data_IF_393289686174
#
_entry.id   IF_393289686174
#
_cell.length_a   1.000
_cell.length_b   1.000
_cell.length_c   1.000
_cell.angle_alpha   90.00
_cell.angle_beta   90.00
_cell.angle_gamma   90.00
#
_symmetry.space_group_name_H-M   'P 1'
#
loop_
_entity.id
_entity.type
_entity.pdbx_description
1 polymer ?
#
# COMPACT_ATOMS: atom_id res chain seq x y z
N UNK A 1 33.03 -8.67 -34.65
CA UNK A 1 33.36 -8.26 -33.37
C UNK A 1 32.02 -7.97 -32.74
N UNK A 2 31.28 -9.28 -31.99
CA UNK A 2 30.00 -9.15 -31.55
C UNK A 2 29.45 -8.35 -30.23
N UNK A 3 28.88 -7.56 -30.93
CA UNK A 3 28.15 -6.97 -29.65
C UNK A 3 27.28 -7.81 -29.07
N UNK A 4 27.68 -8.53 -28.25
CA UNK A 4 26.65 -9.44 -27.16
C UNK A 4 25.54 -8.44 -26.94
N UNK A 5 24.07 -8.85 -27.37
CA UNK A 5 22.69 -8.02 -26.62
C UNK A 5 22.99 -8.72 -24.68
N UNK A 6 22.94 -7.15 -24.03
CA UNK A 6 23.00 -7.11 -22.77
C UNK A 6 21.97 -7.98 -22.39
N UNK A 7 21.51 -9.27 -21.43
CA UNK A 7 20.59 -9.39 -21.00
C UNK A 7 20.07 -8.66 -20.19
N UNK A 8 18.76 -7.96 -20.67
CA UNK A 8 18.00 -7.10 -20.08
C UNK A 8 18.00 -7.61 -18.55
N UNK A 9 18.85 -7.05 -17.38
CA UNK A 9 18.89 -7.28 -16.03
C UNK A 9 17.12 -6.78 -16.24
N UNK A 10 16.38 -7.82 -15.31
CA UNK A 10 14.83 -7.73 -15.02
C UNK A 10 15.15 -6.70 -13.89
N UNK A 11 15.05 -5.47 -14.50
CA UNK A 11 15.01 -4.38 -13.26
C UNK A 11 13.57 -4.59 -12.01
N UNK A 12 14.15 -4.48 -11.18
CA UNK A 12 13.03 -4.63 -10.06
C UNK A 12 11.98 -3.31 -9.97
N UNK A 13 10.54 -3.26 -10.00
CA UNK A 13 10.22 -2.10 -10.34
C UNK A 13 10.04 -1.30 -8.79
N UNK A 14 11.07 -0.31 -8.83
CA UNK A 14 10.26 0.57 -7.16
C UNK A 14 9.54 1.20 -7.24
N UNK A 15 8.92 0.50 -5.72
CA UNK A 15 7.35 0.85 -4.95
C UNK A 15 7.77 2.76 -4.77
N UNK A 16 6.59 3.19 -5.48
CA UNK A 16 6.25 4.54 -5.32
C UNK A 16 5.50 4.90 -3.78
N UNK A 17 6.47 4.38 -2.80
CA UNK A 17 5.65 4.61 -1.45
C UNK A 17 5.11 6.36 -1.18
N UNK A 18 6.39 7.37 -1.32
CA UNK A 18 5.63 8.84 -0.94
C UNK A 18 4.63 9.10 -1.53
N UNK A 19 4.42 8.54 -3.14
CA UNK A 19 3.08 9.24 -4.04
C UNK A 19 2.23 8.79 -3.37
N UNK A 20 2.25 7.38 -2.98
CA UNK A 20 0.68 6.24 -2.10
C UNK A 20 0.59 7.21 -0.95
N UNK A 21 1.35 6.93 -0.37
CA UNK A 21 1.12 8.18 1.12
C UNK A 21 0.83 9.18 1.26
N UNK A 22 1.18 10.28 -0.08
CA UNK A 22 0.26 11.61 -0.25
C UNK A 22 -0.80 11.48 -0.81
N UNK A 23 -1.19 10.38 -1.75
CA UNK A 23 -2.52 10.42 -2.35
C UNK A 23 -3.36 9.77 -0.98
N UNK A 24 -2.82 8.78 -0.20
CA UNK A 24 -3.95 8.60 0.72
C UNK A 24 -4.06 9.86 2.25
N UNK A 25 -2.73 10.69 2.40
CA UNK A 25 -2.72 11.96 3.17
C UNK A 25 -3.97 12.47 2.55
N UNK A 26 -4.12 12.73 1.42
CA UNK A 26 -4.86 13.97 0.84
C UNK A 26 -6.42 13.18 0.40
N UNK A 27 -6.66 12.03 1.04
CA UNK A 27 -7.60 11.42 0.57
C UNK A 27 -8.16 10.75 -0.84
N UNK A 28 -7.18 11.13 -1.60
CA UNK A 28 -7.51 10.62 -3.20
C UNK A 28 -7.35 9.02 -2.86
N UNK A 29 -8.17 8.75 -2.62
CA UNK A 29 -8.18 6.74 -2.88
C UNK A 29 -8.39 6.64 -4.22
N UNK A 30 -8.86 6.79 -5.20
CA UNK A 30 -8.67 6.21 -6.35
C UNK A 30 -7.43 6.41 -7.23
N UNK A 31 -6.37 7.73 -6.68
CA UNK A 31 -5.05 8.08 -7.25
C UNK A 31 -4.14 6.71 -6.99
N UNK A 32 -4.56 6.72 -5.21
CA UNK A 32 -3.88 5.53 -4.54
C UNK A 32 -4.02 3.93 -5.33
N UNK A 33 -5.26 4.37 -5.58
CA UNK A 33 -5.74 2.73 -6.40
C UNK A 33 -4.81 2.89 -7.64
N UNK A 34 -4.96 3.57 -8.26
CA UNK A 34 -4.13 3.67 -9.55
C UNK A 34 -2.51 3.73 -9.44
N UNK A 35 -2.17 3.74 -8.40
CA UNK A 35 -0.62 3.98 -8.36
C UNK A 35 -0.16 2.27 -7.90
N UNK A 36 -1.63 1.66 -7.13
CA UNK A 36 -1.07 0.19 -6.32
C UNK A 36 -1.28 -0.63 -8.05
N UNK A 37 -2.55 -0.27 -8.58
CA UNK A 37 -2.46 -1.10 -9.52
C UNK A 37 -1.62 -1.01 -10.86
N UNK A 38 -1.16 0.11 -11.36
CA UNK A 38 -0.01 0.07 -11.74
C UNK A 38 1.14 -0.36 -11.75
N UNK A 39 1.56 -0.56 -10.30
CA UNK A 39 2.99 -0.85 -10.02
C UNK A 39 2.91 -2.64 -9.85
N UNK A 40 1.62 -2.95 -9.25
CA UNK A 40 1.42 -4.73 -9.41
C UNK A 40 1.62 -4.53 -10.87
N UNK A 41 0.90 -4.26 -11.90
CA UNK A 41 1.16 -4.42 -12.76
C UNK A 41 2.61 -4.48 -14.08
N UNK A 42 3.80 -3.57 -13.51
CA UNK A 42 5.11 -3.48 -13.91
C UNK A 42 6.07 -5.19 -12.58
N UNK A 43 5.13 -5.17 -11.84
CA UNK A 43 5.33 -6.34 -10.87
C UNK A 43 5.49 -7.78 -11.74
N UNK A 44 4.09 -7.51 -12.16
CA UNK A 44 4.05 -8.93 -12.78
C UNK A 44 4.79 -8.92 -14.14
N UNK A 45 5.14 -8.10 -14.95
CA UNK A 45 6.06 -7.95 -16.52
C UNK A 45 7.57 -8.51 -15.70
N UNK A 46 7.93 -7.92 -14.87
CA UNK A 46 9.40 -8.06 -14.02
C UNK A 46 9.59 -9.27 -14.10
N UNK A 47 8.60 -10.31 -12.63
CA UNK A 47 8.82 -11.31 -12.62
C UNK A 47 8.54 -12.28 -13.77
N UNK A 48 7.85 -11.88 -14.37
CA UNK A 48 8.06 -13.19 -15.53
C UNK A 48 8.97 -12.99 -16.82
N UNK A 49 10.21 -12.26 -16.77
CA UNK A 49 11.78 -12.23 -17.32
C UNK A 49 12.09 -12.58 -16.37
N UNK A 50 12.10 -12.93 -15.00
CA UNK A 50 13.44 -13.49 -13.70
C UNK A 50 12.98 -14.84 -13.39
N UNK A 51 14.07 -15.32 -14.15
CA UNK A 51 14.52 -16.30 -13.08
C UNK A 51 14.58 -16.19 -11.86
N UNK A 52 13.90 -16.49 -10.66
CA UNK A 52 14.41 -16.43 -9.46
C UNK A 52 14.96 -17.18 -8.82
N UNK A 53 15.76 -18.26 -9.83
CA UNK A 53 16.58 -19.60 -9.07
C UNK A 53 18.24 -19.29 -8.93
N UNK A 54 18.37 -17.88 -10.04
CA UNK A 54 19.67 -18.07 -10.63
C UNK A 54 19.98 -15.90 -10.43
N UNK A 55 18.68 -15.55 -10.12
CA UNK A 55 19.00 -14.01 -9.97
C UNK A 55 19.18 -13.91 -8.42
N UNK A 56 20.17 -12.75 -8.15
CA UNK A 56 20.04 -12.07 -6.80
C UNK A 56 18.68 -11.81 -6.63
N UNK A 57 18.13 -12.18 -5.06
CA UNK A 57 17.20 -11.97 -4.50
C UNK A 57 17.12 -11.06 -3.72
N UNK A 58 18.25 -10.31 -3.06
CA UNK A 58 18.47 -9.05 -2.50
C UNK A 58 17.16 -8.14 -2.57
N UNK A 59 17.40 -7.39 -3.82
CA UNK A 59 16.11 -6.72 -4.17
C UNK A 59 15.19 -6.89 -4.03
N UNK A 60 14.29 -8.07 -4.64
CA UNK A 60 13.42 -8.57 -4.41
C UNK A 60 12.73 -8.60 -2.94
N UNK A 61 13.80 -8.96 -1.92
CA UNK A 61 13.42 -8.91 -0.80
C UNK A 61 13.12 -7.51 -0.20
N UNK A 62 13.87 -6.84 -0.34
CA UNK A 62 13.84 -5.34 0.11
C UNK A 62 12.60 -4.65 -0.13
N UNK A 63 12.17 -4.92 -1.73
CA UNK A 63 10.22 -4.61 -2.09
C UNK A 63 9.49 -5.29 -1.25
N UNK A 64 9.70 -6.63 -0.87
CA UNK A 64 9.30 -7.24 -0.26
C UNK A 64 8.33 -6.45 1.08
N UNK A 65 10.06 -6.40 1.83
CA UNK A 65 9.93 -5.45 3.05
C UNK A 65 9.15 -4.07 3.07
N UNK A 66 9.27 -3.43 1.92
CA UNK A 66 8.74 -2.10 1.72
C UNK A 66 6.92 -1.95 1.79
N UNK A 67 6.66 -3.19 0.62
CA UNK A 67 5.47 -3.66 0.91
C UNK A 67 4.59 -4.12 2.05
N UNK A 68 5.58 -5.14 2.93
CA UNK A 68 4.87 -5.01 4.57
C UNK A 68 5.22 -3.95 5.49
N UNK A 69 5.50 -3.03 4.88
CA UNK A 69 5.91 -1.34 5.65
C UNK A 69 4.60 -0.88 5.51
N UNK A 70 4.34 -0.60 4.13
CA UNK A 70 2.65 -0.03 3.47
C UNK A 70 1.51 -0.68 4.17
N UNK A 71 1.78 -1.78 3.90
CA UNK A 71 0.71 -2.90 4.94
C UNK A 71 0.23 -2.46 6.05
N UNK A 72 1.68 -2.45 6.94
CA UNK A 72 1.44 -2.37 8.34
C UNK A 72 0.65 -1.12 8.75
N UNK A 73 1.38 0.27 7.76
CA UNK A 73 1.04 1.81 7.65
C UNK A 73 -0.88 1.81 7.48
N UNK A 74 -1.24 1.13 6.40
CA UNK A 74 -2.63 1.14 5.83
C UNK A 74 -3.18 0.86 7.58
N UNK A 75 -2.91 -0.61 7.83
CA UNK A 75 -3.41 -1.51 8.97
C UNK A 75 -3.58 -0.43 10.24
N UNK A 76 -2.86 0.43 10.72
CA UNK A 76 -2.78 0.96 11.58
C UNK A 76 -3.71 2.26 11.46
N UNK A 77 -3.64 2.96 10.25
CA UNK A 77 -4.73 3.95 9.94
C UNK A 77 -6.07 3.54 9.62
N UNK A 78 -6.48 2.27 9.36
CA UNK A 78 -7.65 2.12 9.47
C UNK A 78 -8.84 1.42 10.61
N UNK A 79 -7.35 1.04 12.00
CA UNK A 79 -7.37 1.14 13.08
C UNK A 79 -7.98 1.72 14.13
N UNK A 80 -7.32 3.27 13.61
CA UNK A 80 -7.54 4.16 14.15
C UNK A 80 -8.48 4.81 13.89
N UNK A 81 -9.07 5.23 12.42
CA UNK A 81 -10.16 5.43 11.80
C UNK A 81 -11.56 4.30 12.39
N UNK A 82 -11.05 3.44 13.04
CA UNK A 82 -12.41 2.40 13.25
C UNK A 82 -12.74 2.34 14.72
N UNK A 83 -11.62 3.17 15.54
CA UNK A 83 -11.86 3.30 17.02
C UNK A 83 -12.19 4.79 17.05
N UNK A 84 -12.00 5.72 16.14
CA UNK A 84 -12.59 7.15 16.36
C UNK A 84 -14.02 7.15 15.43
N UNK A 85 -14.55 6.17 14.72
CA UNK A 85 -16.00 5.82 14.34
C UNK A 85 -17.13 4.94 16.01
N UNK A 86 -15.89 4.75 16.39
CA UNK A 86 -16.57 3.78 17.65
C UNK A 86 -16.69 4.65 18.44
N UNK A 87 -16.13 5.63 18.99
CA UNK A 87 -16.25 7.02 19.91
C UNK A 87 -17.35 8.21 19.57
N UNK A 88 -17.23 8.24 18.36
CA UNK A 88 -18.62 9.40 17.57
C UNK A 88 -19.83 8.17 18.04
N UNK A 89 -19.54 7.03 17.73
CA UNK A 89 -21.00 6.39 17.74
C UNK A 89 -21.38 6.07 19.59
N UNK A 90 -20.43 6.34 20.34
CA UNK A 90 -20.96 6.05 21.87
C UNK A 90 -21.19 7.52 22.21
N UNK A 91 -20.77 8.69 21.78
CA UNK A 91 -21.09 9.88 21.81
C UNK A 91 -22.51 9.77 21.74
N UNK A 92 -23.05 9.65 20.50
CA UNK A 92 -24.51 9.78 19.66
C UNK A 92 -25.02 8.80 20.98
N UNK A 93 -25.23 7.49 21.47
CA UNK A 93 -26.03 6.49 21.94
C UNK A 93 -26.26 7.58 23.38
N UNK A 94 -24.85 8.48 24.26
CA UNK A 94 -24.74 9.02 25.41
C UNK A 94 -26.11 10.22 25.33
N UNK A 95 -25.66 10.71 23.84
CA UNK A 95 -26.40 12.03 23.68
C UNK A 95 -27.95 11.74 23.68
N UNK A 96 -28.32 10.87 23.21
CA UNK A 96 -29.94 9.80 23.02
C UNK A 96 -30.36 9.52 24.25
N UNK A 97 -29.42 8.84 25.68
CA UNK A 97 -29.90 8.25 26.32
C UNK A 97 -30.44 9.41 27.02
N UNK A 98 -28.99 10.67 27.57
CA UNK A 98 -29.89 12.11 28.29
C UNK A 98 -31.33 12.31 27.75
N UNK A 99 -31.43 12.70 26.06
CA UNK A 99 -32.38 13.53 25.41
C UNK A 99 -33.70 12.46 26.17
N UNK A 100 -34.04 11.10 26.01
CA UNK A 100 -34.71 10.69 26.45
C UNK A 100 -35.17 10.44 28.06
N UNK A 101 -33.88 10.52 28.98
CA UNK A 101 -33.94 10.59 30.41
C UNK A 101 -35.13 12.47 30.67
N UNK A 102 -35.04 12.95 29.64
CA UNK A 102 -35.41 14.39 29.77
C UNK A 102 -36.88 14.39 29.56
N UNK A 103 -37.39 13.44 29.24
CA UNK A 103 -38.54 13.13 28.46
C UNK A 103 -39.30 12.64 29.40
#
# INVERSE_FOLDING_TARGET
>A
MDGTPHPMLARVPELPIEAIRHAIHVEDWEQAEDLLSHHQHQLVLALAKVDLKTADRGPWLDLLSEHRGLMDELREGRDAASAELARLGAGRRGANAWLRALK
#
